data_IF_118948390454
#
_entry.id   IF_118948390454
#
_cell.length_a   1.000
_cell.length_b   1.000
_cell.length_c   1.000
_cell.angle_alpha   90.00
_cell.angle_beta   90.00
_cell.angle_gamma   90.00
#
_symmetry.space_group_name_H-M   'P 1'
#
loop_
_entity.id
_entity.type
_entity.pdbx_description
1 polymer ?
#
# COMPACT_ATOMS: atom_id res chain seq x y z
N UNK A 1 1.87 -13.80 0.87
CA UNK A 1 1.27 -14.44 2.17
C UNK A 1 0.40 -15.07 1.28
N UNK A 2 -0.06 -16.32 2.11
CA UNK A 2 -0.91 -17.55 1.02
C UNK A 2 -2.08 -16.60 0.93
N UNK A 3 -2.63 -15.89 2.00
CA UNK A 3 -4.09 -15.52 2.50
C UNK A 3 -4.38 -14.45 1.30
N UNK A 4 -3.66 -14.05 0.46
CA UNK A 4 -3.66 -13.57 -0.89
C UNK A 4 -3.41 -14.09 -2.07
N UNK A 5 -3.62 -15.58 -1.87
CA UNK A 5 -3.27 -16.81 -3.27
C UNK A 5 -4.47 -16.09 -4.27
N UNK A 6 -5.88 -15.77 -3.37
CA UNK A 6 -6.98 -15.69 -4.61
C UNK A 6 -7.55 -14.44 -4.56
N UNK A 7 -6.43 -13.37 -4.58
CA UNK A 7 -6.73 -12.09 -5.01
C UNK A 7 -6.32 -11.69 -6.52
N UNK A 8 -7.29 -12.14 -7.12
CA UNK A 8 -7.41 -11.39 -8.38
C UNK A 8 -8.87 -10.11 -8.86
N UNK A 9 -8.91 -9.48 -9.57
CA UNK A 9 -9.70 -8.34 -10.31
C UNK A 9 -10.86 -9.16 -10.51
N UNK A 10 -10.92 -10.23 -11.16
CA UNK A 10 -12.18 -11.18 -11.43
C UNK A 10 -12.72 -11.76 -10.66
N UNK A 11 -12.30 -11.90 -9.23
CA UNK A 11 -13.02 -11.67 -8.04
C UNK A 11 -13.45 -10.91 -7.42
N UNK A 12 -13.54 -9.83 -7.07
CA UNK A 12 -13.24 -8.58 -6.85
C UNK A 12 -14.56 -8.14 -7.52
N UNK A 13 -15.71 -8.17 -6.15
CA UNK A 13 -17.07 -7.84 -6.51
C UNK A 13 -17.61 -6.34 -5.65
N UNK A 14 -17.31 -5.57 -6.57
CA UNK A 14 -17.59 -4.12 -5.88
C UNK A 14 -19.34 -4.07 -6.21
N UNK A 15 -19.61 -3.33 -4.57
CA UNK A 15 -20.66 -3.28 -4.01
C UNK A 15 -21.69 -1.71 -3.84
N UNK A 16 -20.72 -0.73 -4.42
CA UNK A 16 -21.11 0.26 -4.89
C UNK A 16 -20.52 1.20 -5.93
N UNK A 17 -20.34 2.30 -5.72
CA UNK A 17 -19.86 3.09 -7.06
C UNK A 17 -18.53 3.56 -6.71
N UNK A 18 -17.80 3.56 -5.23
CA UNK A 18 -16.52 3.51 -4.89
C UNK A 18 -15.37 2.57 -5.26
N UNK A 19 -16.13 1.68 -4.91
CA UNK A 19 -15.65 0.09 -5.45
C UNK A 19 -14.87 -0.30 -6.49
N UNK A 20 -16.26 0.47 -7.25
CA UNK A 20 -16.13 -0.11 -8.66
C UNK A 20 -15.03 0.94 -9.44
N UNK A 21 -15.23 2.13 -8.87
CA UNK A 21 -14.48 3.51 -8.88
C UNK A 21 -12.81 2.60 -9.11
N UNK A 22 -12.58 2.04 -8.23
CA UNK A 22 -11.06 1.51 -7.55
C UNK A 22 -11.03 0.43 -8.16
N UNK A 23 -12.03 -0.36 -8.69
CA UNK A 23 -11.96 -1.83 -9.42
C UNK A 23 -10.82 -1.18 -11.02
N UNK A 24 -11.49 0.07 -11.41
CA UNK A 24 -11.57 0.39 -12.82
C UNK A 24 -10.15 1.26 -12.65
N UNK A 25 -9.56 1.90 -11.42
CA UNK A 25 -8.22 2.79 -11.64
C UNK A 25 -7.54 1.41 -11.45
N UNK A 26 -7.96 0.51 -10.38
CA UNK A 26 -6.33 -0.73 -10.35
C UNK A 26 -6.21 -1.55 -12.02
N UNK A 27 -7.08 -1.84 -12.49
CA UNK A 27 -7.27 -2.25 -13.43
C UNK A 27 -6.46 -1.54 -14.72
N UNK A 28 -6.78 0.01 -14.47
CA UNK A 28 -6.18 0.73 -15.73
C UNK A 28 -4.67 1.26 -15.36
N UNK A 29 -4.36 1.20 -14.26
CA UNK A 29 -2.84 1.54 -13.56
C UNK A 29 -2.28 0.22 -14.43
N UNK A 30 -2.70 -1.53 -13.94
CA UNK A 30 -2.04 -2.33 -14.60
C UNK A 30 -1.92 -2.65 -16.03
N UNK A 31 -2.91 -2.52 -16.88
CA UNK A 31 -3.14 -2.16 -18.20
C UNK A 31 -1.84 -1.44 -19.02
N UNK A 32 -2.25 -0.49 -18.33
CA UNK A 32 -1.24 0.97 -19.08
C UNK A 32 0.11 1.13 -18.88
N UNK A 33 0.48 0.29 -17.59
CA UNK A 33 2.22 0.36 -16.93
C UNK A 33 2.80 -0.09 -18.42
N UNK A 34 4.07 0.13 -18.31
CA UNK A 34 4.54 1.04 -17.88
C UNK A 34 4.48 2.47 -18.03
N UNK A 35 3.26 3.13 -19.02
CA UNK A 35 3.24 4.31 -19.90
C UNK A 35 2.35 4.95 -18.56
N UNK A 36 2.29 5.02 -17.29
CA UNK A 36 1.96 5.70 -16.29
C UNK A 36 2.92 6.59 -15.51
N UNK A 37 2.63 7.77 -15.29
CA UNK A 37 3.15 8.68 -14.24
C UNK A 37 3.25 8.64 -12.97
N UNK A 38 2.29 8.17 -12.16
CA UNK A 38 1.73 8.64 -10.93
C UNK A 38 1.30 6.71 -10.52
N UNK A 39 1.89 6.53 -9.28
CA UNK A 39 1.29 5.39 -8.29
C UNK A 39 -0.08 5.10 -8.09
N UNK A 40 -0.46 4.59 -6.63
CA UNK A 40 -1.60 4.82 -6.69
C UNK A 40 -1.86 4.81 -4.66
N UNK A 41 -2.41 5.47 -3.96
CA UNK A 41 -2.87 5.38 -2.68
C UNK A 41 -4.48 4.98 -2.64
N UNK A 42 -4.65 3.60 -2.22
CA UNK A 42 -6.10 2.89 -1.89
C UNK A 42 -6.35 3.38 -0.54
N UNK A 43 -6.90 4.04 -0.23
CA UNK A 43 -7.65 4.56 1.25
C UNK A 43 -8.74 4.13 1.46
N UNK A 44 -9.58 4.01 2.70
CA UNK A 44 -10.81 4.07 2.98
C UNK A 44 -10.86 2.55 4.29
N UNK A 45 -11.70 2.74 4.91
CA UNK A 45 -11.88 1.82 6.00
C UNK A 45 -11.52 0.24 6.06
N UNK A 46 -11.65 -0.45 7.08
CA UNK A 46 -11.02 -1.77 6.74
C UNK A 46 -12.10 -2.62 6.60
N UNK A 47 -11.59 -3.81 5.84
CA UNK A 47 -12.89 -4.84 4.73
C UNK A 47 -13.01 -3.77 3.66
N UNK A 48 -12.54 -3.24 3.19
CA UNK A 48 -13.53 -2.37 1.86
C UNK A 48 -12.77 -3.43 0.70
N UNK A 49 -11.39 -3.65 0.78
CA UNK A 49 -10.91 -4.33 -0.10
C UNK A 49 -9.34 -3.71 -1.22
N UNK A 50 -9.10 -2.99 -0.12
CA UNK A 50 -7.70 -1.69 -0.62
C UNK A 50 -6.74 -2.95 -1.14
N UNK A 51 -6.31 -4.04 -0.01
CA UNK A 51 -4.96 -4.53 -0.23
C UNK A 51 -5.28 -6.04 -1.35
N UNK A 52 -6.69 -6.74 -1.59
CA UNK A 52 -7.15 -7.13 -2.64
C UNK A 52 -7.02 -6.93 -3.95
N UNK A 53 -7.09 -5.41 -3.97
CA UNK A 53 -6.86 -4.37 -5.64
C UNK A 53 -5.26 -4.63 -5.85
N UNK A 54 -4.59 -4.11 -4.34
CA UNK A 54 -3.21 -3.93 -4.67
C UNK A 54 -2.23 -5.02 -4.72
N UNK A 55 -3.11 -6.20 -4.21
CA UNK A 55 -2.16 -7.50 -4.70
C UNK A 55 -2.51 -7.65 -6.23
N UNK A 56 -4.01 -7.58 -6.60
CA UNK A 56 -4.26 -8.06 -7.92
C UNK A 56 -3.67 -7.21 -9.12
N UNK A 57 -3.32 -6.03 -8.74
CA UNK A 57 -2.05 -4.81 -9.42
C UNK A 57 -0.78 -5.62 -9.60
N UNK A 58 -0.30 -6.37 -8.57
CA UNK A 58 1.17 -7.06 -8.10
C UNK A 58 0.68 -7.96 -9.40
N UNK A 59 0.06 -9.12 -9.26
CA UNK A 59 -0.10 -10.27 -10.13
C UNK A 59 -0.19 -9.81 -11.27
N UNK A 60 -0.97 -8.97 -11.79
CA UNK A 60 -1.24 -8.51 -13.38
C UNK A 60 -0.09 -7.69 -14.16
N UNK A 61 0.70 -7.26 -13.19
CA UNK A 61 1.98 -6.81 -13.66
C UNK A 61 2.87 -8.09 -13.51
N UNK A 62 3.01 -8.48 -12.32
CA UNK A 62 4.22 -10.00 -12.50
C UNK A 62 3.99 -10.57 -13.50
N UNK A 63 2.64 -11.09 -13.99
CA UNK A 63 2.58 -12.08 -15.21
C UNK A 63 3.18 -11.17 -16.34
N UNK A 64 2.54 -10.32 -16.42
CA UNK A 64 3.21 -9.47 -17.66
C UNK A 64 4.95 -8.82 -17.54
N UNK A 65 5.29 -9.53 -16.79
CA UNK A 65 7.05 -9.92 -16.43
C UNK A 65 8.04 -8.24 -15.72
N UNK A 66 7.11 -8.13 -15.66
CA UNK A 66 7.55 -6.69 -14.49
C UNK A 66 8.21 -7.18 -13.35
N UNK A 67 9.47 -6.44 -12.39
CA UNK A 67 9.74 -6.49 -11.35
C UNK A 67 9.06 -6.03 -9.98
N UNK A 68 7.86 -7.11 -9.49
CA UNK A 68 7.10 -6.58 -8.29
C UNK A 68 7.59 -7.19 -6.89
N UNK A 69 7.44 -6.39 -5.73
CA UNK A 69 7.46 -6.61 -4.39
C UNK A 69 6.27 -5.98 -3.56
N UNK A 70 5.83 -7.14 -2.39
CA UNK A 70 5.01 -6.80 -1.57
C UNK A 70 5.63 -6.48 -0.53
N UNK A 71 5.49 -5.60 0.22
CA UNK A 71 5.57 -5.73 1.81
C UNK A 71 4.23 -4.83 2.50
N UNK A 72 3.83 -5.29 3.20
CA UNK A 72 2.90 -5.06 4.81
C UNK A 72 4.00 -4.30 5.45
N UNK A 73 3.89 -2.34 5.70
CA UNK A 73 4.80 -1.78 6.28
C UNK A 73 4.79 -2.21 7.91
N UNK A 74 4.52 -2.81 8.87
CA UNK A 74 4.92 -3.35 9.84
C UNK A 74 5.26 -4.49 9.94
N UNK A 75 5.57 -5.14 9.19
CA UNK A 75 6.57 -6.40 8.82
C UNK A 75 7.95 -5.65 8.44
N UNK A 76 7.59 -5.14 7.22
CA UNK A 76 9.46 -4.67 7.15
C UNK A 76 10.10 -3.65 8.06
N UNK A 77 8.74 -3.30 9.30
CA UNK A 77 9.98 -2.50 10.01
C UNK A 77 10.34 -3.06 10.93
N UNK A 78 9.38 -4.55 11.40
CA UNK A 78 10.23 -5.73 12.12
C UNK A 78 11.11 -6.18 11.80
N UNK A 79 11.74 -6.48 10.25
CA UNK A 79 12.58 -6.94 10.02
C UNK A 79 13.78 -6.10 9.97
N UNK A 80 13.81 -4.48 9.87
CA UNK A 80 14.66 -4.23 9.61
C UNK A 80 15.00 -4.13 11.29
N UNK A 81 14.01 -3.90 12.32
CA UNK A 81 14.68 -3.90 13.40
C UNK A 81 15.57 -5.29 13.87
N UNK A 82 14.69 -6.45 13.45
CA UNK A 82 15.65 -7.55 13.24
C UNK A 82 17.51 -7.89 12.87
N UNK A 83 17.54 -7.05 11.92
CA UNK A 83 18.70 -6.61 11.12
C UNK A 83 19.64 -5.97 11.85
N UNK A 84 19.18 -5.24 13.03
CA UNK A 84 20.03 -4.50 13.65
C UNK A 84 20.81 -5.72 15.09
N UNK A 85 20.16 -6.93 15.34
CA UNK A 85 20.31 -7.69 15.95
C UNK A 85 22.10 -8.65 15.27
N UNK A 86 23.13 -8.40 16.46
CA UNK A 86 24.70 -8.80 15.36
C UNK A 86 24.43 -10.44 15.22
N UNK A 87 23.68 -11.28 15.67
CA UNK A 87 23.58 -12.60 15.10
C UNK A 87 22.36 -12.90 14.04
N UNK A 88 22.57 -11.80 13.02
CA UNK A 88 21.78 -12.02 12.17
C UNK A 88 22.82 -11.51 11.11
N UNK A 89 22.21 -12.25 10.15
CA UNK A 89 23.04 -12.45 8.60
C UNK A 89 23.10 -11.54 7.87
N UNK A 90 21.54 -10.44 8.36
CA UNK A 90 21.08 -9.53 7.34
C UNK A 90 21.20 -8.05 7.63
N UNK A 91 21.33 -7.24 7.23
CA UNK A 91 21.65 -6.01 7.20
C UNK A 91 20.20 -5.20 7.18
N UNK A 92 20.51 -3.67 7.64
CA UNK A 92 19.19 -3.08 7.41
C UNK A 92 19.05 -2.14 5.66
N UNK A 93 20.42 -2.67 5.26
CA UNK A 93 20.82 -2.47 3.70
C UNK A 93 19.96 -3.42 3.07
N UNK A 94 20.19 -4.77 3.19
CA UNK A 94 19.49 -6.08 2.59
C UNK A 94 18.25 -5.97 2.95
N UNK A 95 17.57 -5.49 3.64
CA UNK A 95 16.36 -5.37 3.81
C UNK A 95 15.37 -4.47 3.16
N UNK A 96 16.51 -3.44 3.15
CA UNK A 96 15.75 -1.91 2.22
C UNK A 96 16.06 -2.21 1.21
N UNK A 97 17.41 -2.44 0.17
CA UNK A 97 17.36 -2.43 -1.36
C UNK A 97 16.77 -3.10 -1.95
N UNK A 98 15.54 -4.50 -1.66
CA UNK A 98 14.99 -4.86 -2.68
C UNK A 98 13.26 -3.71 -2.56
N UNK A 99 13.19 -3.30 -1.50
CA UNK A 99 12.03 -2.18 -1.61
C UNK A 99 12.46 -1.16 -2.01
N UNK A 100 13.93 -0.38 -2.06
CA UNK A 100 13.93 0.95 -2.62
C UNK A 100 14.13 0.44 -4.43
N UNK A 101 14.78 -0.77 -4.55
CA UNK A 101 15.35 -0.98 -5.90
C UNK A 101 14.02 -1.57 -6.77
N UNK A 102 12.53 -2.29 -6.10
CA UNK A 102 11.75 -3.00 -6.91
C UNK A 102 11.39 -2.24 -8.01
N UNK A 103 10.55 -2.44 -9.30
CA UNK A 103 10.14 -1.19 -10.28
C UNK A 103 8.67 -1.22 -9.36
N UNK A 104 7.94 -1.98 -9.44
CA UNK A 104 6.52 -1.71 -8.88
C UNK A 104 6.39 -2.48 -6.88
N UNK A 105 6.61 -1.20 -6.24
CA UNK A 105 6.21 -1.74 -4.80
C UNK A 105 4.74 -1.91 -4.36
N UNK A 106 4.21 -2.48 -4.13
CA UNK A 106 3.04 -2.46 -2.86
C UNK A 106 3.56 -2.26 -1.60
N UNK A 107 2.92 -0.97 -0.70
CA UNK A 107 3.65 -0.93 0.60
C UNK A 107 1.96 -0.51 1.15
N UNK A 108 2.03 -2.04 1.59
CA UNK A 108 0.87 -2.55 2.47
C UNK A 108 0.17 -2.29 3.62
N UNK A 109 -0.86 -1.25 4.65
CA UNK A 109 -1.49 -0.73 5.96
C UNK A 109 0.05 0.11 6.37
N UNK A 110 0.15 1.73 5.22
CA UNK A 110 0.60 2.31 5.58
C UNK A 110 -0.48 3.51 6.74
N UNK A 111 0.92 3.39 7.89
CA UNK A 111 0.14 4.75 9.46
C UNK A 111 -0.51 3.68 10.13
N UNK A 112 -0.33 2.10 10.01
CA UNK A 112 -1.38 1.21 10.97
C UNK A 112 -0.01 1.11 12.38
N UNK A 113 1.39 1.10 11.90
CA UNK A 113 2.14 1.07 13.32
C UNK A 113 2.34 3.08 13.62
N UNK A 114 2.86 2.54 15.15
CA UNK A 114 3.00 3.54 15.93
C UNK A 114 3.59 4.72 15.19
N UNK A 115 3.30 5.80 15.19
CA UNK A 115 4.09 6.75 14.41
C UNK A 115 5.36 7.32 15.38
N UNK A 116 6.30 6.47 15.70
CA UNK A 116 7.61 7.00 16.30
C UNK A 116 8.24 8.15 15.33
N UNK A 117 9.46 8.90 15.94
CA UNK A 117 10.16 9.29 14.37
C UNK A 117 10.83 8.23 13.70
N UNK A 118 11.46 7.31 14.70
CA UNK A 118 12.32 6.02 13.06
C UNK A 118 11.29 5.64 12.60
N UNK A 119 9.64 5.30 12.70
CA UNK A 119 8.71 4.83 11.66
C UNK A 119 8.77 5.97 10.94
N UNK A 120 8.67 7.00 11.20
CA UNK A 120 8.42 8.37 10.05
C UNK A 120 9.28 8.25 9.25
N UNK A 121 10.55 8.28 9.74
CA UNK A 121 12.13 8.51 9.46
C UNK A 121 12.25 7.46 8.10
N UNK A 122 12.23 6.50 8.55
CA UNK A 122 12.27 5.24 7.92
C UNK A 122 11.49 5.36 6.90
N UNK A 123 10.04 5.35 7.42
CA UNK A 123 8.77 5.69 5.64
C UNK A 123 9.37 7.13 4.83
N UNK A 124 9.64 8.02 5.51
CA UNK A 124 10.35 9.00 4.77
C UNK A 124 11.52 8.63 3.82
N UNK A 125 12.44 8.05 4.12
CA UNK A 125 13.58 7.24 3.81
C UNK A 125 13.10 6.59 2.38
N UNK A 126 11.97 5.71 2.57
CA UNK A 126 11.56 4.96 1.45
C UNK A 126 11.00 5.66 0.23
N UNK A 127 10.00 6.45 0.70
CA UNK A 127 9.08 7.27 -0.03
C UNK A 127 10.00 8.21 -1.03
N UNK A 128 11.04 9.13 -0.34
CA UNK A 128 11.93 10.03 -1.18
C UNK A 128 13.05 9.69 -2.13
N UNK A 129 13.32 8.33 -1.56
CA UNK A 129 14.50 7.40 -2.92
C UNK A 129 13.47 6.88 -3.72
N UNK A 130 12.44 6.11 -3.76
CA UNK A 130 11.50 5.95 -4.60
C UNK A 130 10.99 6.98 -5.20
N UNK A 131 10.71 8.31 -4.86
CA UNK A 131 9.98 9.21 -5.86
C UNK A 131 11.03 9.94 -6.44
N UNK A 132 12.36 10.04 -6.24
CA UNK A 132 13.48 10.64 -7.06
C UNK A 132 13.82 9.70 -8.18
N UNK A 133 14.10 8.61 -7.61
CA UNK A 133 14.22 7.72 -9.00
C UNK A 133 12.98 7.16 -9.56
N UNK A 134 11.64 7.60 -9.49
CA UNK A 134 10.54 8.17 -10.19
C UNK A 134 10.17 6.25 -10.68
N UNK A 135 10.30 5.58 -8.79
CA UNK A 135 9.60 4.27 -8.85
C UNK A 135 8.13 3.95 -8.78
N UNK A 136 7.05 3.60 -9.26
CA UNK A 136 5.99 3.52 -8.94
C UNK A 136 5.87 2.85 -8.00
N UNK A 137 4.60 3.35 -6.85
CA UNK A 137 4.45 2.69 -5.44
C UNK A 137 2.83 2.54 -5.92
N UNK A 138 2.23 1.57 -5.11
CA UNK A 138 1.19 1.52 -4.39
C UNK A 138 0.57 1.38 -3.42
N UNK A 139 -0.01 2.11 -2.65
CA UNK A 139 0.10 2.19 -1.04
C UNK A 139 -1.23 1.62 -0.70
N UNK A 140 -1.66 1.00 0.43
CA UNK A 140 -2.71 1.20 1.04
C UNK A 140 -2.38 1.90 2.48
N UNK A 141 -3.71 2.21 2.75
CA UNK A 141 -4.19 2.86 4.53
C UNK A 141 -5.65 2.80 4.58
N UNK A 142 -5.95 2.49 6.16
CA UNK A 142 -7.62 2.69 6.82
C UNK A 142 -7.34 4.30 7.43
N UNK A 143 -6.10 4.96 6.72
CA UNK A 143 -5.75 6.49 7.25
C UNK A 143 -6.95 7.46 6.13
N UNK A 144 -7.82 8.24 6.45
CA UNK A 144 -8.37 8.95 5.45
C UNK A 144 -7.36 10.06 5.41
N UNK A 145 -7.79 11.38 4.00
CA UNK A 145 -6.63 12.56 3.94
C UNK A 145 -7.82 13.24 4.56
N UNK A 146 -8.82 13.33 4.92
CA UNK A 146 -9.58 14.97 5.76
C UNK A 146 -10.17 13.45 7.32
N UNK A 147 -10.33 14.88 8.17
CA UNK A 147 -10.71 13.99 9.23
C UNK A 147 -12.37 13.83 9.22
N UNK A 148 -12.59 12.12 9.24
CA UNK A 148 -14.28 12.19 9.06
C UNK A 148 -15.04 12.73 10.69
N UNK A 149 -14.05 12.89 11.91
CA UNK A 149 -14.54 13.64 13.00
C UNK A 149 -12.92 13.86 13.89
N UNK A 150 -13.50 14.55 15.22
CA UNK A 150 -12.33 14.93 16.00
C UNK A 150 -11.51 13.73 16.56
N UNK A 151 -11.87 12.31 16.31
CA UNK A 151 -11.22 11.54 17.32
C UNK A 151 -10.97 10.68 16.35
N UNK A 152 -10.65 11.12 15.50
CA UNK A 152 -9.72 10.34 14.14
C UNK A 152 -8.83 10.59 13.81
N UNK A 153 -7.74 10.15 13.70
CA UNK A 153 -6.74 10.32 13.20
C UNK A 153 -6.60 10.76 11.49
N UNK A 154 -6.24 11.29 10.80
CA UNK A 154 -5.75 11.34 9.49
C UNK A 154 -4.47 10.73 9.15
N UNK A 155 -4.49 10.56 7.92
CA UNK A 155 -3.02 9.84 7.02
C UNK A 155 -1.97 10.73 7.41
N UNK A 156 -2.26 11.90 7.48
CA UNK A 156 -0.96 13.50 7.94
C UNK A 156 -0.44 13.05 9.48
N UNK A 157 -1.48 12.63 10.11
CA UNK A 157 -1.32 12.53 11.46
C UNK A 157 -0.45 11.10 11.80
N UNK A 158 0.04 10.31 10.89
CA UNK A 158 0.31 8.69 10.76
C UNK A 158 1.40 9.17 10.12
N UNK A 159 1.51 9.45 8.99
CA UNK A 159 2.83 10.21 8.29
C UNK A 159 3.84 11.04 8.29
N UNK A 160 3.13 12.74 9.01
CA UNK A 160 3.86 13.42 9.01
C UNK A 160 3.25 14.46 7.56
N UNK A 161 3.63 15.90 7.91
CA UNK A 161 3.13 16.73 6.60
C UNK A 161 3.72 16.37 5.17
N UNK A 162 5.12 16.47 5.64
CA UNK A 162 6.18 16.48 4.37
C UNK A 162 6.06 15.15 3.60
N UNK A 163 6.19 14.18 4.39
CA UNK A 163 5.68 12.76 3.32
C UNK A 163 4.49 12.13 2.82
N UNK A 164 3.38 12.71 3.61
CA UNK A 164 2.04 13.02 2.80
C UNK A 164 2.28 13.82 1.40
N UNK A 165 2.48 15.33 2.05
CA UNK A 165 2.84 16.14 0.54
C UNK A 165 3.12 15.11 -0.48
N UNK A 166 4.50 14.51 -0.28
CA UNK A 166 4.95 13.57 -1.78
C UNK A 166 3.96 12.92 -2.25
N UNK A 167 3.11 11.79 -1.00
CA UNK A 167 3.08 10.58 -1.50
C UNK A 167 1.77 11.03 -2.51
N UNK A 168 0.95 12.09 -1.81
CA UNK A 168 -0.09 12.37 -3.15
C UNK A 168 0.44 13.34 -4.10
N UNK A 169 1.69 13.67 -4.11
CA UNK A 169 2.66 13.81 -5.94
C UNK A 169 2.61 13.08 -6.43
N UNK A 170 3.26 11.49 -6.07
CA UNK A 170 3.94 10.47 -6.44
C UNK A 170 2.32 9.36 -6.87
N UNK A 171 1.45 9.83 -6.02
CA UNK A 171 0.11 9.02 -6.03
C UNK A 171 -0.86 9.51 -6.31
N UNK A 172 -1.88 9.13 -7.06
CA UNK A 172 -3.36 9.23 -7.17
C UNK A 172 -4.06 8.70 -6.20
N UNK A 173 -4.51 9.07 -5.56
CA UNK A 173 -5.28 8.96 -4.51
C UNK A 173 -6.95 8.52 -4.74
N UNK A 174 -7.18 7.33 -4.48
CA UNK A 174 -8.53 6.31 -4.72
C UNK A 174 -9.55 5.82 -3.14
N UNK A 175 -10.49 6.69 -2.92
CA UNK A 175 -10.85 6.02 -1.46
C UNK A 175 -12.27 5.79 -1.70
N UNK A 176 -12.13 4.77 -1.21
CA UNK A 176 -13.25 3.15 -1.29
C UNK A 176 -13.82 3.00 0.22
N UNK A 177 -15.31 3.72 -0.27
CA UNK A 177 -16.09 3.23 0.98
C UNK A 177 -16.71 1.92 1.10
N UNK A 178 -17.58 1.58 2.56
CA UNK A 178 -18.14 0.39 2.14
C UNK A 178 -18.39 0.03 3.34
N UNK A 179 -18.89 -1.34 3.69
CA UNK A 179 -19.11 -2.17 5.30
C UNK A 179 -17.48 -2.95 5.15
N UNK A 180 -17.38 -3.76 6.18
CA UNK A 180 -16.04 -4.66 6.08
C UNK A 180 -16.76 -5.68 5.41
N UNK A 181 -16.19 -6.02 4.07
CA UNK A 181 -16.64 -7.75 3.53
C UNK A 181 -16.66 -8.77 4.72
N UNK A 182 -15.47 -9.25 5.14
CA UNK A 182 -15.45 -9.74 6.07
C UNK A 182 -16.64 -10.42 7.32
N UNK A 183 -17.09 -9.11 7.93
CA UNK A 183 -18.17 -9.16 8.43
C UNK A 183 -19.04 -9.87 7.83
N UNK A 184 -19.81 -10.21 6.53
CA UNK A 184 -20.44 -10.82 5.46
C UNK A 184 -20.21 -11.94 5.20
N UNK A 185 -19.05 -12.65 5.75
CA UNK A 185 -18.85 -14.21 5.27
C UNK A 185 -19.37 -14.86 6.32
N UNK A 186 -19.53 -14.54 7.48
CA UNK A 186 -20.29 -15.34 8.69
C UNK A 186 -21.79 -15.68 9.03
N UNK A 187 -22.38 -14.11 8.05
CA UNK A 187 -23.62 -14.71 7.95
C UNK A 187 -24.47 -15.60 6.40
N UNK A 188 -23.53 -16.00 6.05
CA UNK A 188 -23.47 -17.06 4.58
C UNK A 188 -23.77 -18.50 5.24
N UNK A 189 -22.76 -18.67 6.63
CA UNK A 189 -22.41 -20.09 6.46
C UNK A 189 -24.43 -20.95 7.13
#
# INVERSE_FOLDING_TARGET
PRRYDNCHFSNYKPQNPSQSAALRYATTFTMEYPAVDRGLILMGTVGVGKTHLAVSILKGLAERGFGCLFYEFGALLKEIQDSYNPNTFSSELSVLAPVLNTEVLVLDELGASKPTDWVRDTLGHIINTRYNDKKLTVFTTNYLDNRPNEREETLEDRIGVRTRSRLFEMCKSVEIAGPDYRRGIDSRR
#
